data_IF_036692714379
#
_entry.id   IF_036692714379
#
_cell.length_a   1.000
_cell.length_b   1.000
_cell.length_c   1.000
_cell.angle_alpha   90.00
_cell.angle_beta   90.00
_cell.angle_gamma   90.00
#
_symmetry.space_group_name_H-M   'P 1'
#
loop_
_entity.id
_entity.type
_entity.pdbx_description
1 polymer ?
#
# COMPACT_ATOMS: atom_id res chain seq x y z
N UNK A 1 18.00 -13.78 15.73
CA UNK A 1 18.30 -12.40 15.28
C UNK A 1 16.86 -11.96 15.79
N UNK A 2 16.98 -10.74 16.09
CA UNK A 2 15.95 -10.14 17.02
C UNK A 2 15.45 -9.38 15.43
N UNK A 3 14.05 -9.56 14.94
CA UNK A 3 13.70 -8.60 14.31
C UNK A 3 13.24 -7.17 14.26
N UNK A 4 13.69 -6.31 14.28
CA UNK A 4 13.53 -4.86 14.58
C UNK A 4 11.83 -4.92 13.63
N UNK A 5 11.05 -5.00 14.57
CA UNK A 5 9.63 -4.32 13.47
C UNK A 5 9.69 -2.78 13.92
N UNK A 6 9.33 -2.16 12.46
CA UNK A 6 9.14 -1.16 12.60
C UNK A 6 7.63 -0.33 13.66
N UNK A 7 7.90 0.38 14.25
CA UNK A 7 6.35 1.31 14.66
C UNK A 7 5.06 1.37 13.35
N UNK A 8 5.65 1.73 12.53
CA UNK A 8 4.67 2.67 11.02
C UNK A 8 4.53 0.83 10.36
N UNK A 9 4.97 -0.24 10.67
CA UNK A 9 4.89 -1.60 10.16
C UNK A 9 3.14 -2.10 10.09
N UNK A 10 2.25 -2.11 11.47
CA UNK A 10 0.87 -2.36 11.22
C UNK A 10 0.20 -1.59 10.13
N UNK A 11 0.44 -0.32 10.43
CA UNK A 11 -0.12 0.81 9.51
C UNK A 11 0.04 0.49 7.94
N UNK A 12 1.20 0.53 8.03
CA UNK A 12 1.29 0.77 6.23
C UNK A 12 0.85 -1.02 5.47
N UNK A 13 0.97 -1.85 6.66
CA UNK A 13 0.28 -2.88 6.14
C UNK A 13 -1.14 -3.63 5.96
N UNK A 14 -1.61 -2.04 6.76
CA UNK A 14 -3.13 -2.12 6.94
C UNK A 14 -3.79 -1.24 5.61
N UNK A 15 -2.30 -0.22 5.39
CA UNK A 15 -2.80 0.51 3.94
C UNK A 15 -2.54 0.00 2.37
N UNK A 16 -1.40 -1.06 2.45
CA UNK A 16 -1.39 -2.35 1.14
C UNK A 16 -2.57 -2.81 1.42
N UNK A 17 -3.14 -3.60 2.59
CA UNK A 17 -4.50 -4.24 2.36
C UNK A 17 -5.69 -3.37 1.32
N UNK A 18 -6.16 -2.47 2.63
CA UNK A 18 -6.95 -1.58 2.14
C UNK A 18 -6.89 -1.27 0.02
N UNK A 19 -5.38 -0.68 -0.22
CA UNK A 19 -4.72 -0.86 -1.50
C UNK A 19 -5.59 -2.00 -2.11
N UNK A 20 -5.07 -3.29 -2.07
CA UNK A 20 -5.14 -4.80 -2.61
C UNK A 20 -6.84 -4.33 -3.16
N UNK A 21 -7.87 -4.09 -1.60
CA UNK A 21 -9.60 -4.11 -1.83
C UNK A 21 -9.83 -2.92 -3.11
N UNK A 22 -8.64 -1.78 -2.53
CA UNK A 22 -9.65 -1.25 -3.89
C UNK A 22 -9.39 -1.29 -5.78
N UNK A 23 -8.52 -2.17 -5.34
CA UNK A 23 -8.08 -2.70 -7.10
C UNK A 23 -8.88 -3.65 -7.02
N UNK A 24 -9.53 -4.23 -6.54
CA UNK A 24 -10.81 -5.38 -6.43
C UNK A 24 -11.98 -4.79 -6.99
N UNK A 25 -12.19 -3.66 -6.03
CA UNK A 25 -13.36 -2.55 -6.39
C UNK A 25 -13.11 -2.13 -7.98
N UNK A 26 -11.98 -1.61 -7.78
CA UNK A 26 -11.61 -0.50 -9.46
C UNK A 26 -11.94 -1.93 -10.24
N UNK A 27 -11.45 -3.12 -10.64
CA UNK A 27 -11.95 -3.76 -11.18
C UNK A 27 -13.41 -4.32 -11.59
N UNK A 28 -14.06 -4.16 -11.14
CA UNK A 28 -15.74 -4.49 -11.14
C UNK A 28 -16.06 -2.90 -12.07
N UNK A 29 -15.54 -1.98 -12.08
CA UNK A 29 -16.17 -0.68 -13.05
C UNK A 29 -15.16 -1.14 -14.47
N UNK A 30 -14.32 -1.76 -14.44
CA UNK A 30 -13.44 -1.72 -15.91
C UNK A 30 -14.38 -2.58 -17.17
N UNK A 31 -14.54 -1.70 -18.15
CA UNK A 31 -15.13 -2.45 -19.47
C UNK A 31 -15.17 -3.86 -20.11
N UNK A 32 -16.41 -4.77 -20.46
CA UNK A 32 -15.97 -5.96 -20.02
C UNK A 32 -14.70 -6.45 -21.35
N UNK A 33 -14.49 -6.17 -22.55
CA UNK A 33 -13.99 -6.16 -23.46
C UNK A 33 -12.65 -6.96 -23.47
N UNK A 34 -12.13 -6.13 -22.60
CA UNK A 34 -10.40 -6.51 -22.08
C UNK A 34 -10.70 -7.46 -20.93
N UNK A 35 -11.55 -8.38 -20.37
CA UNK A 35 -11.81 -9.21 -19.09
C UNK A 35 -10.55 -10.02 -18.97
N UNK A 36 -10.39 -10.75 -19.92
CA UNK A 36 -9.22 -11.99 -19.78
C UNK A 36 -7.84 -11.10 -19.15
N UNK A 37 -7.40 -10.06 -20.12
CA UNK A 37 -6.01 -9.63 -19.96
C UNK A 37 -6.05 -8.50 -18.50
N UNK A 38 -7.17 -8.19 -17.99
CA UNK A 38 -6.88 -7.34 -17.17
C UNK A 38 -7.21 -8.25 -15.60
N UNK A 39 -7.44 -9.35 -15.81
CA UNK A 39 -7.42 -10.75 -14.64
C UNK A 39 -6.12 -11.04 -14.14
N UNK A 40 -5.31 -11.02 -14.98
CA UNK A 40 -3.97 -11.39 -14.80
C UNK A 40 -3.04 -10.66 -14.08
N UNK A 41 -3.23 -9.19 -14.33
CA UNK A 41 -3.03 -7.99 -13.96
C UNK A 41 -3.30 -8.02 -12.48
N UNK A 42 -4.84 -7.91 -12.26
CA UNK A 42 -4.94 -8.05 -10.94
C UNK A 42 -4.95 -9.14 -10.00
N UNK A 43 -4.98 -10.18 -10.49
CA UNK A 43 -3.96 -11.52 -9.58
C UNK A 43 -2.60 -11.16 -9.53
N UNK A 44 -1.72 -10.72 -10.15
CA UNK A 44 -0.48 -10.60 -9.75
C UNK A 44 -0.31 -9.49 -8.80
N UNK A 45 -1.23 -8.29 -9.23
CA UNK A 45 -0.93 -7.01 -8.10
C UNK A 45 -1.23 -7.00 -6.60
N UNK A 46 -2.57 -7.94 -6.78
CA UNK A 46 -3.46 -8.49 -5.00
C UNK A 46 -2.17 -9.56 -4.60
N UNK A 47 -1.09 -10.35 -5.08
CA UNK A 47 -0.23 -11.07 -4.74
C UNK A 47 0.70 -10.26 -4.25
N UNK A 48 1.43 -9.31 -5.01
CA UNK A 48 2.35 -8.13 -4.52
C UNK A 48 1.93 -7.43 -3.22
N UNK A 49 0.74 -6.89 -3.51
CA UNK A 49 -0.15 -6.05 -2.21
C UNK A 49 -0.10 -7.02 -0.80
N UNK A 50 -0.49 -7.96 -1.19
CA UNK A 50 -1.11 -8.42 -0.16
C UNK A 50 0.48 -9.31 0.56
N UNK A 51 1.39 -9.93 -0.48
CA UNK A 51 2.71 -10.45 -0.04
C UNK A 51 3.27 -9.53 0.44
N UNK A 52 3.89 -8.15 0.19
CA UNK A 52 4.51 -7.24 0.66
C UNK A 52 3.71 -6.57 2.02
N UNK A 53 2.33 -6.56 2.21
CA UNK A 53 1.89 -6.79 3.78
C UNK A 53 2.74 -7.76 5.10
N UNK A 54 2.18 -8.15 4.39
CA UNK A 54 3.08 -9.45 5.08
C UNK A 54 4.28 -9.52 5.48
N UNK A 55 5.30 -8.97 4.38
CA UNK A 55 6.94 -9.00 4.85
C UNK A 55 7.27 -8.06 5.32
N UNK A 56 6.69 -6.92 5.41
CA UNK A 56 6.31 -5.52 6.14
C UNK A 56 6.12 -5.72 7.65
N UNK A 57 5.17 -6.77 7.78
CA UNK A 57 4.55 -7.15 9.42
C UNK A 57 5.37 -8.06 9.87
N UNK A 58 6.35 -8.95 9.53
CA UNK A 58 7.79 -9.95 9.56
C UNK A 58 8.91 -8.94 10.14
N UNK A 59 9.21 -7.42 9.86
CA UNK A 59 9.67 -6.93 10.57
C UNK A 59 11.21 -7.13 9.06
N UNK A 60 10.77 -7.62 7.94
CA UNK A 60 12.10 -7.08 6.76
C UNK A 60 12.54 -5.96 6.07
N UNK A 61 13.67 -5.33 6.70
CA UNK A 61 14.26 -4.19 6.25
C UNK A 61 14.58 -3.81 4.88
N UNK A 62 14.70 -4.59 4.09
CA UNK A 62 15.11 -4.92 2.57
C UNK A 62 13.46 -4.50 2.12
N UNK A 63 12.90 -4.99 2.30
CA UNK A 63 11.29 -5.07 1.96
C UNK A 63 10.97 -3.40 1.67
N UNK A 64 11.46 -2.40 2.54
CA UNK A 64 11.24 -1.01 2.04
C UNK A 64 11.63 -0.42 0.82
N UNK A 65 12.89 -0.63 0.74
CA UNK A 65 13.22 -0.33 -0.89
C UNK A 65 13.03 -1.39 -1.98
N UNK A 66 12.41 -2.54 -1.80
CA UNK A 66 11.72 -3.70 -2.73
C UNK A 66 10.56 -3.05 -3.00
N UNK A 67 9.70 -2.38 -2.21
CA UNK A 67 8.30 -1.74 -2.43
C UNK A 67 8.84 -0.56 -2.96
N UNK A 68 9.89 -0.03 -2.78
CA UNK A 68 10.10 1.56 -3.36
C UNK A 68 10.13 1.43 -4.59
N UNK A 69 10.94 0.02 -5.09
CA UNK A 69 11.72 -0.10 -6.30
C UNK A 69 10.28 -0.33 -7.28
N UNK A 70 9.07 -1.23 -6.65
CA UNK A 70 7.83 -1.64 -7.65
C UNK A 70 7.06 -0.32 -7.18
N UNK A 71 6.82 0.16 -6.47
CA UNK A 71 5.92 1.37 -6.78
C UNK A 71 6.28 2.55 -7.65
N UNK A 72 7.71 2.63 -7.93
CA UNK A 72 8.22 3.51 -8.98
C UNK A 72 7.95 3.16 -10.42
N UNK A 73 7.82 1.72 -10.26
CA UNK A 73 7.70 0.94 -11.66
C UNK A 73 6.21 0.93 -11.91
N UNK A 74 5.35 0.79 -11.06
CA UNK A 74 3.95 1.38 -10.73
C UNK A 74 3.63 2.72 -11.22
N UNK A 75 4.12 3.77 -10.82
CA UNK A 75 3.78 5.06 -11.25
C UNK A 75 4.34 5.46 -12.42
N UNK A 76 5.33 4.83 -13.11
CA UNK A 76 5.68 4.89 -14.22
C UNK A 76 4.45 4.54 -15.46
N UNK A 77 4.40 3.06 -15.05
CA UNK A 77 3.07 2.51 -16.12
C UNK A 77 2.08 3.35 -15.62
N UNK A 78 1.24 3.57 -14.90
CA UNK A 78 0.03 4.59 -14.52
C UNK A 78 0.60 6.01 -14.81
N UNK A 79 1.32 6.81 -14.98
CA UNK A 79 1.73 8.23 -15.72
C UNK A 79 1.32 7.84 -17.39
N UNK A 80 1.99 6.78 -18.29
CA UNK A 80 1.92 6.52 -19.44
C UNK A 80 0.54 6.06 -19.76
N UNK A 81 -0.22 5.19 -19.15
CA UNK A 81 -1.80 4.77 -19.19
C UNK A 81 -2.85 5.56 -18.78
N UNK A 82 -2.89 6.75 -17.68
CA UNK A 82 -3.48 7.81 -16.95
C UNK A 82 -4.19 8.53 -18.78
N UNK A 83 -3.40 8.93 -19.20
CA UNK A 83 -3.76 9.48 -20.67
C UNK A 83 -5.03 9.29 -21.45
N UNK A 84 -5.07 7.76 -21.65
CA UNK A 84 -5.53 6.92 -22.20
C UNK A 84 -7.20 6.34 -21.53
N UNK A 85 -6.76 6.15 -20.39
CA UNK A 85 -8.04 5.91 -19.53
C UNK A 85 -9.20 7.41 -19.54
N UNK A 86 -8.40 8.34 -19.44
CA UNK A 86 -9.42 9.82 -19.72
C UNK A 86 -10.04 10.08 -20.86
N UNK A 87 -8.68 9.73 -21.98
CA UNK A 87 -9.87 9.45 -23.46
C UNK A 87 -10.73 8.40 -23.48
N UNK A 88 -11.16 7.71 -23.20
CA UNK A 88 -12.10 6.58 -23.15
C UNK A 88 -13.25 6.47 -22.24
N UNK A 89 -12.94 8.51 -21.60
CA UNK A 89 -14.45 8.43 -20.51
C UNK A 89 -14.53 7.27 -19.57
N UNK A 90 -13.34 6.68 -18.59
CA UNK A 90 -13.41 6.18 -17.57
C UNK A 90 -12.91 6.87 -16.46
N UNK A 91 -13.14 8.10 -15.97
CA UNK A 91 -13.28 9.25 -15.23
C UNK A 91 -12.83 8.40 -13.59
N UNK A 92 -14.45 7.27 -13.32
CA UNK A 92 -14.15 6.91 -12.04
C UNK A 92 -12.72 6.17 -12.37
N UNK A 93 -12.50 5.33 -12.78
CA UNK A 93 -11.25 4.32 -12.96
C UNK A 93 -9.82 5.20 -12.82
N UNK A 94 -10.00 6.54 -13.11
CA UNK A 94 -8.62 7.12 -13.14
C UNK A 94 -8.91 7.92 -11.58
N UNK A 95 -9.78 8.05 -11.15
CA UNK A 95 -9.65 8.89 -9.67
C UNK A 95 -9.79 7.55 -8.54
N UNK A 96 -9.83 6.48 -8.88
CA UNK A 96 -9.36 5.54 -8.20
C UNK A 96 -7.81 4.63 -8.09
N UNK A 97 -7.31 5.01 -9.61
CA UNK A 97 -6.04 4.97 -9.67
C UNK A 97 -4.94 5.87 -8.52
N UNK A 98 -5.14 7.32 -8.73
CA UNK A 98 -4.66 8.29 -8.24
C UNK A 98 -5.28 8.46 -7.01
N UNK A 99 -6.17 7.55 -6.08
CA UNK A 99 -6.80 7.35 -4.85
C UNK A 99 -5.04 6.33 -4.01
N UNK A 100 -5.37 4.95 -5.10
CA UNK A 100 -4.75 3.92 -5.05
C UNK A 100 -3.21 4.12 -4.77
N UNK A 101 -2.69 5.41 -5.72
CA UNK A 101 -1.51 5.42 -5.69
C UNK A 101 -1.18 6.20 -4.56
N UNK A 102 -1.96 7.55 -4.38
CA UNK A 102 -1.66 8.61 -2.81
C UNK A 102 -1.58 7.27 -1.01
N UNK A 103 -2.31 6.20 -1.62
CA UNK A 103 -2.25 5.27 -0.44
C UNK A 103 -1.11 4.64 -0.30
N UNK A 104 -0.91 4.20 -1.67
CA UNK A 104 0.86 3.10 -2.18
C UNK A 104 1.89 4.16 -1.16
N UNK A 105 1.86 5.69 -1.78
CA UNK A 105 2.86 6.88 -1.40
C UNK A 105 3.01 6.77 0.07
N UNK A 106 1.87 6.70 0.67
CA UNK A 106 1.54 6.84 1.80
C UNK A 106 2.09 6.02 3.03
N UNK A 107 1.99 4.61 2.64
CA UNK A 107 2.35 3.20 3.18
C UNK A 107 3.89 3.15 2.40
N UNK A 108 4.42 3.73 1.88
CA UNK A 108 6.07 3.27 1.52
C UNK A 108 6.66 4.60 2.53
N UNK A 109 5.78 5.75 2.18
CA UNK A 109 6.52 6.81 3.21
C UNK A 109 6.79 6.59 5.03
N UNK A 110 5.39 6.36 5.30
CA UNK A 110 5.48 5.56 6.71
C UNK A 110 6.45 4.49 7.09
N UNK A 111 7.17 3.81 6.33
CA UNK A 111 7.98 2.69 6.64
C UNK A 111 9.48 3.24 6.33
N UNK A 112 9.46 4.83 6.01
CA UNK A 112 10.90 5.34 6.15
C UNK A 112 10.69 6.34 7.16
N UNK A 113 9.64 6.98 7.67
CA UNK A 113 9.74 7.65 8.70
C UNK A 113 9.45 7.08 10.14
N UNK A 114 10.25 7.42 10.79
CA UNK A 114 10.89 6.99 12.42
C UNK A 114 9.28 7.46 13.15
N UNK A 115 8.28 6.21 13.42
CA UNK A 115 7.20 6.62 14.12
C UNK A 115 7.91 7.24 15.44
N UNK A 116 7.58 8.46 15.73
CA UNK A 116 7.93 9.30 16.90
C UNK A 116 6.15 8.81 18.05
N UNK A 117 6.39 7.90 18.48
CA UNK A 117 5.21 7.44 19.66
C UNK A 117 5.59 8.62 20.65
N UNK A 118 4.55 9.39 20.93
CA UNK A 118 4.24 10.26 21.92
C UNK A 118 4.35 9.58 22.89
N UNK A 119 4.74 9.80 23.97
CA UNK A 119 5.07 8.80 25.06
C UNK A 119 3.79 8.88 25.76
N UNK A 120 3.07 7.50 25.65
CA UNK A 120 1.74 7.40 26.16
C UNK A 120 2.21 7.58 27.90
N UNK A 121 1.40 8.34 28.58
CA UNK A 121 1.62 8.89 30.41
C UNK A 121 1.43 7.56 31.00
N UNK A 122 1.13 6.51 30.86
CA UNK A 122 1.01 4.96 31.24
C UNK A 122 2.32 4.50 31.89
N UNK A 123 3.42 5.13 31.69
CA UNK A 123 4.94 4.96 31.94
C UNK A 123 5.07 5.36 33.29
N UNK A 124 4.04 6.41 34.30
CA UNK A 124 4.35 6.68 35.33
C UNK A 124 4.34 5.51 36.78
N UNK A 125 5.58 5.43 37.12
CA UNK A 125 5.50 3.69 38.47
C UNK A 125 4.48 3.97 39.18
N UNK A 126 3.65 3.27 39.09
CA UNK A 126 2.13 3.81 39.89
C UNK A 126 3.38 3.22 41.69
N UNK A 127 3.29 4.61 42.35
CA UNK A 127 4.28 4.35 43.85
C UNK A 127 3.26 4.11 44.59
N UNK A 128 3.34 2.95 44.58
CA UNK A 128 2.80 1.98 46.12
C UNK A 128 3.41 2.60 47.32
N UNK A 129 2.13 3.69 47.95
CA UNK A 129 2.92 3.69 49.03
C UNK A 129 2.02 2.75 49.99
N UNK A 130 3.09 2.25 50.97
CA UNK A 130 1.86 1.46 52.37
C UNK A 130 1.80 1.93 53.36
#
# INVERSE_FOLDING_TARGET
MTRYIHPNAPISSTLLRVSAVLTVVDYFFVSHEELQSQVGKLILSIIILIGSAYLIRNGYNWIRWALSVLFLLGIIQEIMYLPATFHSGLITTGCFAILQSAIQITAVALLFFPYNIPATKSDEPKEITD
#
